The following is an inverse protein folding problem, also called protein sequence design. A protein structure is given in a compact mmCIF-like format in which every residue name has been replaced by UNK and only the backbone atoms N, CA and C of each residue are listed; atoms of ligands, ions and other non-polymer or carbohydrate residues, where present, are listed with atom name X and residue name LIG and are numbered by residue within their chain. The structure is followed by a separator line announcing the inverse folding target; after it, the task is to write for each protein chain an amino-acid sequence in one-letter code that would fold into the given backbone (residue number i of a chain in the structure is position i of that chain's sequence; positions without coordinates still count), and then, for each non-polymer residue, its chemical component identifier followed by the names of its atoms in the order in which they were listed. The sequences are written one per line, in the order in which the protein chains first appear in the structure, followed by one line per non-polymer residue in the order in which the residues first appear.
data_IF_559681607851
#
_entry.id   IF_559681607851
#
_cell.length_a   1.000
_cell.length_b   1.000
_cell.length_c   1.000
_cell.angle_alpha   90.00
_cell.angle_beta   90.00
_cell.angle_gamma   90.00
#
_symmetry.space_group_name_H-M   'P 1'
#
loop_
_entity.id
_entity.type
_entity.pdbx_description
1 polymer ?
#
# COMPACT_ATOMS: atom_id res chain seq x y z
N UNK A 1 4.35 -9.08 3.00
CA UNK A 1 3.24 -7.85 3.89
C UNK A 1 3.23 -6.92 2.73
N UNK A 2 4.07 -6.10 2.31
CA UNK A 2 4.02 -5.26 0.51
C UNK A 2 3.76 -6.09 -0.23
N UNK A 3 4.44 -7.37 -0.60
CA UNK A 3 3.90 -8.23 -1.37
C UNK A 3 2.82 -8.56 -1.47
N UNK A 4 2.40 -8.88 -0.81
CA UNK A 4 1.10 -9.60 -0.06
C UNK A 4 -0.41 -8.83 -0.20
N UNK A 5 -0.21 -7.83 0.29
CA UNK A 5 -1.11 -6.32 0.31
C UNK A 5 -1.31 -5.86 -1.46
N UNK A 6 0.10 -5.94 -2.13
CA UNK A 6 -0.15 -5.52 -3.70
C UNK A 6 -0.59 -6.42 -4.29
N UNK A 7 -0.24 -7.94 -4.38
CA UNK A 7 -0.35 -9.01 -5.12
C UNK A 7 -2.27 -8.97 -4.36
N UNK A 8 -2.63 -8.96 -2.97
CA UNK A 8 -3.68 -9.10 -3.30
C UNK A 8 -4.82 -7.86 -3.77
N UNK A 9 -4.55 -6.75 -4.34
CA UNK A 9 -5.54 -5.80 -4.41
C UNK A 9 -5.55 -6.07 -5.90
N UNK A 10 -4.25 -6.62 -6.52
CA UNK A 10 -3.81 -7.06 -8.53
C UNK A 10 -4.94 -8.32 -8.39
N UNK A 11 -5.06 -8.90 -7.13
CA UNK A 11 -5.43 -10.52 -7.33
C UNK A 11 -7.47 -10.15 -7.17
N UNK A 12 -7.64 -9.18 -6.54
CA UNK A 12 -9.32 -8.86 -6.32
C UNK A 12 -9.85 -8.30 -7.44
N UNK A 13 -8.98 -7.17 -7.77
CA UNK A 13 -9.20 -6.33 -8.90
C UNK A 13 -9.26 -7.28 -10.73
N UNK A 14 -8.10 -8.22 -10.80
CA UNK A 14 -8.48 -9.15 -11.58
C UNK A 14 -9.87 -9.70 -11.40
N UNK A 15 -10.07 -10.28 -10.29
CA UNK A 15 -11.59 -11.05 -10.34
C UNK A 15 -12.60 -10.62 -10.33
N UNK A 16 -12.56 -8.73 -9.98
CA UNK A 16 -13.36 -8.26 -10.50
C UNK A 16 -13.72 -7.40 -12.17
N UNK A 17 -12.88 -7.55 -12.53
CA UNK A 17 -12.86 -7.34 -13.95
C UNK A 17 -13.43 -8.23 -15.21
N UNK A 18 -12.67 -9.35 -14.65
CA UNK A 18 -13.02 -10.39 -15.25
C UNK A 18 -14.73 -11.34 -15.03
N UNK A 19 -15.08 -10.80 -14.19
CA UNK A 19 -16.35 -10.97 -13.97
C UNK A 19 -17.53 -10.06 -14.64
N UNK A 20 -16.95 -8.45 -14.60
CA UNK A 20 -17.73 -7.82 -15.04
C UNK A 20 -17.37 -7.68 -17.07
N UNK A 21 -16.34 -7.97 -17.36
CA UNK A 21 -16.27 -8.44 -18.51
C UNK A 21 -16.56 -9.46 -19.44
N UNK A 22 -16.65 -10.36 -18.92
CA UNK A 22 -16.76 -12.23 -18.73
C UNK A 22 -15.47 -12.36 -19.43
N UNK A 23 -14.74 -12.04 -18.94
CA UNK A 23 -13.00 -12.62 -19.27
C UNK A 23 -12.78 -13.96 -18.76
N UNK A 24 -12.20 -14.59 -19.72
CA UNK A 24 -11.61 -16.39 -19.44
C UNK A 24 -10.29 -16.20 -18.35
N UNK A 25 -9.09 -15.18 -19.72
CA UNK A 25 -7.87 -14.97 -19.33
C UNK A 25 -7.70 -13.75 -17.63
N UNK A 26 -6.31 -13.85 -17.38
CA UNK A 26 -6.23 -12.95 -16.61
C UNK A 26 -5.58 -11.70 -16.87
N UNK A 27 -6.26 -10.77 -16.76
CA UNK A 27 -6.00 -9.31 -17.29
C UNK A 27 -5.20 -8.31 -16.56
N UNK A 28 -5.07 -8.54 -15.31
CA UNK A 28 -4.35 -7.87 -14.08
C UNK A 28 -3.37 -8.89 -13.80
N UNK A 29 -1.48 -8.07 -14.03
CA UNK A 29 -0.17 -8.50 -13.61
C UNK A 29 0.34 -7.44 -12.09
N UNK A 30 0.21 -8.15 -11.79
CA UNK A 30 1.53 -7.37 -10.84
C UNK A 30 2.99 -7.60 -11.18
N UNK A 31 3.58 -6.38 -12.07
CA UNK A 31 4.98 -6.73 -12.32
C UNK A 31 5.14 -5.33 -12.66
N UNK A 32 6.65 -4.82 -13.04
CA UNK A 32 7.21 -4.27 -13.17
C UNK A 32 7.11 -4.16 -14.98
N UNK A 33 6.94 -2.69 -15.82
CA UNK A 33 6.49 -1.98 -17.30
C UNK A 33 8.23 -2.48 -17.88
N UNK A 34 9.27 -2.39 -17.65
CA UNK A 34 10.34 -2.24 -18.06
C UNK A 34 11.32 -2.99 -17.42
N UNK A 35 12.61 -3.56 -17.38
CA UNK A 35 13.69 -4.51 -17.01
C UNK A 35 14.62 -3.14 -16.50
N UNK A 36 15.35 -3.88 -15.53
CA UNK A 36 16.83 -3.08 -14.94
C UNK A 36 17.36 -2.27 -16.83
N UNK A 37 17.10 -2.51 -17.70
CA UNK A 37 17.66 -2.88 -18.98
C UNK A 37 17.01 -1.85 -19.84
N UNK A 38 15.68 -1.29 -19.81
CA UNK A 38 14.72 -0.55 -20.08
C UNK A 38 14.26 -1.76 -21.48
N UNK A 39 14.04 -2.74 -21.22
CA UNK A 39 13.28 -3.44 -22.26
C UNK A 39 12.01 -3.88 -21.55
N UNK A 40 10.56 -3.81 -22.40
CA UNK A 40 9.80 -4.23 -21.82
C UNK A 40 9.68 -5.65 -21.21
N UNK A 41 8.89 -5.94 -20.07
CA UNK A 41 8.69 -6.85 -19.38
C UNK A 41 7.77 -7.85 -20.20
N UNK A 42 8.41 -9.16 -20.02
CA UNK A 42 7.28 -10.05 -20.59
C UNK A 42 5.79 -10.74 -20.05
N UNK A 43 5.06 -11.03 -20.71
CA UNK A 43 3.65 -11.01 -20.00
C UNK A 43 2.94 -9.64 -19.49
N UNK A 44 3.17 -8.52 -19.73
CA UNK A 44 2.45 -7.29 -19.49
C UNK A 44 1.84 -6.00 -20.59
N UNK A 45 2.02 -6.69 -21.62
CA UNK A 45 1.63 -7.15 -23.03
C UNK A 45 -0.36 -6.99 -22.76
N UNK A 46 -1.17 -5.95 -23.44
CA UNK A 46 -2.73 -6.05 -23.03
C UNK A 46 -2.78 -6.19 -21.38
N UNK A 47 -2.38 -6.12 -20.82
CA UNK A 47 -2.83 -6.08 -19.34
C UNK A 47 -3.33 -5.01 -18.58
N UNK A 48 -3.41 -4.82 -17.60
CA UNK A 48 -3.70 -3.83 -16.37
C UNK A 48 -2.08 -4.46 -15.46
N UNK A 49 -1.46 -3.45 -15.40
CA UNK A 49 -0.20 -3.59 -15.10
C UNK A 49 -0.02 -3.25 -13.31
N UNK A 50 -0.04 -3.21 -12.14
CA UNK A 50 0.22 -3.16 -10.89
C UNK A 50 1.08 -3.12 -10.38
N UNK A 51 1.33 -1.99 -9.78
CA UNK A 51 3.62 -1.71 -9.48
C UNK A 51 3.11 -0.76 -8.25
N UNK A 52 4.42 -0.87 -7.30
CA UNK A 52 4.66 -0.09 -6.51
C UNK A 52 5.47 1.22 -7.14
N UNK A 53 5.03 2.44 -7.02
CA UNK A 53 6.07 3.36 -7.17
C UNK A 53 7.00 4.18 -6.11
N UNK A 54 6.41 4.43 -4.72
CA UNK A 54 7.06 5.03 -3.86
C UNK A 54 6.09 4.13 -2.06
N UNK A 55 6.92 4.35 -1.47
CA UNK A 55 6.52 3.64 -0.05
C UNK A 55 6.70 5.00 1.24
N UNK A 56 6.44 5.34 1.45
CA UNK A 56 6.39 6.02 2.52
C UNK A 56 6.01 5.97 4.02
N UNK A 57 6.53 6.06 5.50
CA UNK A 57 6.37 5.45 6.65
C UNK A 57 4.80 6.60 6.77
N UNK A 58 4.02 5.92 7.41
CA UNK A 58 2.47 6.97 7.93
C UNK A 58 3.26 7.50 9.35
N UNK A 59 3.44 8.61 9.58
CA UNK A 59 3.64 9.28 11.05
C UNK A 59 2.01 9.62 11.55
N UNK A 60 1.21 9.09 11.11
CA UNK A 60 0.31 9.84 11.36
C UNK A 60 -0.08 9.61 13.37
N UNK A 61 -0.76 10.18 13.93
CA UNK A 61 -0.67 10.37 15.57
C UNK A 61 -1.01 8.64 16.28
N UNK A 62 0.08 7.98 16.21
CA UNK A 62 0.24 7.22 17.07
C UNK A 62 -0.15 7.60 18.27
N UNK A 63 -1.37 7.84 18.91
CA UNK A 63 -1.57 7.89 20.72
C UNK A 63 -0.36 6.72 21.21
N UNK A 64 0.70 6.84 21.64
CA UNK A 64 1.51 5.69 22.61
C UNK A 64 0.25 5.92 23.22
N UNK A 65 -0.10 4.21 23.93
CA UNK A 65 -0.68 4.19 24.73
C UNK A 65 0.72 4.57 26.36
N UNK A 66 0.37 5.55 26.90
CA UNK A 66 1.51 6.19 27.71
C UNK A 66 1.17 4.44 28.98
N UNK A 67 2.62 4.52 28.97
CA UNK A 67 3.28 2.81 29.30
C UNK A 67 3.18 4.02 31.16
N UNK A 68 1.89 3.08 31.55
CA UNK A 68 1.70 2.97 33.30
C UNK A 68 0.78 3.90 33.89
N UNK A 69 -0.55 3.45 34.75
CA UNK A 69 -0.87 4.57 35.91
C UNK A 69 0.17 4.85 36.51
N UNK A 70 0.13 6.28 37.14
CA UNK A 70 1.10 6.61 37.89
C UNK A 70 1.27 5.96 39.48
N UNK A 71 2.06 5.30 39.39
CA UNK A 71 2.45 3.75 40.23
C UNK A 71 3.52 2.79 40.12
N UNK A 72 3.48 2.41 38.86
CA UNK A 72 4.20 0.98 38.33
C UNK A 72 5.92 2.07 38.28
N UNK A 73 6.61 0.82 38.72
CA UNK A 73 7.68 0.84 39.14
C UNK A 73 8.70 0.51 37.82
N UNK A 74 7.78 0.19 36.78
CA UNK A 74 8.37 -0.19 35.68
C UNK A 74 7.59 0.27 34.40
N UNK A 75 8.68 0.68 33.70
CA UNK A 75 7.63 1.01 32.35
C UNK A 75 7.87 -0.23 31.03
N UNK A 76 6.65 -0.33 30.38
CA UNK A 76 6.82 -1.48 29.31
C UNK A 76 7.33 -0.75 28.06
N UNK A 77 8.29 -0.72 27.06
CA UNK A 77 8.32 -0.09 25.76
C UNK A 77 7.69 -1.34 24.47
N UNK A 78 6.53 -1.04 24.01
CA UNK A 78 5.97 -1.82 23.54
C UNK A 78 5.93 -0.95 22.07
N UNK A 79 6.85 -2.35 20.92
CA UNK A 79 6.60 -1.79 19.73
C UNK A 79 5.85 -1.06 18.76
N UNK A 80 5.84 0.21 18.93
CA UNK A 80 4.77 0.91 18.01
C UNK A 80 4.30 -0.35 16.95
N UNK A 81 3.00 -0.09 16.12
CA UNK A 81 2.58 -0.66 15.06
C UNK A 81 2.75 -0.35 14.01
N UNK A 82 3.50 -0.39 12.94
CA UNK A 82 3.99 -0.29 11.46
C UNK A 82 2.51 0.20 10.89
N UNK A 83 2.94 1.23 10.60
CA UNK A 83 1.87 2.07 9.37
C UNK A 83 2.94 2.45 8.47
N UNK A 84 2.26 2.09 7.13
CA UNK A 84 2.97 2.31 5.85
C UNK A 84 1.95 2.83 4.53
N UNK A 85 2.39 4.21 4.15
CA UNK A 85 1.69 4.46 2.77
C UNK A 85 2.27 3.87 1.57
N UNK A 86 1.65 3.29 0.67
CA UNK A 86 2.30 2.33 0.13
C UNK A 86 1.30 2.77 -1.81
N UNK A 87 2.68 3.56 -2.48
CA UNK A 87 2.08 4.29 -3.60
C UNK A 87 2.07 3.54 -4.78
N UNK A 88 0.76 2.47 -5.18
CA UNK A 88 0.39 1.76 -6.26
C UNK A 88 -0.29 2.42 -7.75
N UNK A 89 0.69 2.41 -8.46
CA UNK A 89 0.18 2.34 -9.96
C UNK A 89 -0.40 1.44 -10.37
N UNK A 90 -1.43 1.63 -11.25
CA UNK A 90 -2.31 0.91 -11.83
C UNK A 90 -2.50 1.93 -13.75
N UNK A 91 -1.77 0.82 -14.33
CA UNK A 91 -1.40 1.43 -15.57
C UNK A 91 -2.42 -0.07 -16.57
N UNK A 92 -2.95 0.38 -17.73
CA UNK A 92 -3.03 -0.23 -18.92
C UNK A 92 -1.97 -0.09 -20.42
N UNK A 93 -1.14 -1.12 -19.84
CA UNK A 93 -0.61 -1.69 -20.79
C UNK A 93 -0.63 -2.06 -22.24
N UNK A 94 -1.61 -1.04 -23.19
CA UNK A 94 -2.50 -1.47 -24.37
C UNK A 94 -1.54 -0.72 -25.50
N UNK A 95 -1.35 -1.16 -26.75
CA UNK A 95 -0.71 -0.44 -27.46
C UNK A 95 -1.53 -0.45 -28.94
N UNK A 96 -1.36 0.42 -29.52
CA UNK A 96 -2.21 0.38 -31.13
C UNK A 96 -3.66 0.78 -30.96
N UNK A 97 -4.09 0.08 -31.46
CA UNK A 97 -5.82 -0.11 -31.72
C UNK A 97 -6.64 -0.46 -30.31
N UNK A 98 -5.66 -0.85 -29.41
CA UNK A 98 -6.66 -0.97 -28.01
C UNK A 98 -6.66 -0.30 -27.26
N UNK A 99 -6.16 1.19 -27.65
CA UNK A 99 -6.62 2.02 -26.66
C UNK A 99 -7.87 2.96 -25.79
N UNK A 100 -9.18 2.20 -26.66
CA UNK A 100 -10.61 2.57 -25.85
C UNK A 100 -10.44 1.45 -24.55
N UNK A 101 -9.91 0.27 -24.97
CA UNK A 101 -9.76 -1.17 -23.85
C UNK A 101 -9.80 -0.55 -22.78
N UNK A 102 -8.01 0.22 -22.73
CA UNK A 102 -7.21 0.41 -21.82
C UNK A 102 -8.27 1.46 -21.04
N UNK A 103 -9.01 2.42 -21.71
CA UNK A 103 -9.34 3.14 -20.60
C UNK A 103 -10.54 2.49 -19.87
N UNK A 104 -11.82 1.85 -20.52
CA UNK A 104 -12.67 0.78 -19.85
C UNK A 104 -11.84 0.43 -18.69
N UNK A 105 -10.75 -0.78 -18.90
CA UNK A 105 -10.13 -1.45 -17.77
C UNK A 105 -9.73 0.19 -16.75
N UNK A 106 -9.51 1.43 -17.25
CA UNK A 106 -8.91 2.32 -16.11
C UNK A 106 -10.11 2.61 -15.49
N UNK A 107 -11.01 2.97 -16.03
CA UNK A 107 -12.64 3.27 -15.35
C UNK A 107 -13.33 2.27 -14.59
N UNK A 108 -13.01 0.71 -15.08
CA UNK A 108 -13.20 -0.38 -14.14
C UNK A 108 -12.95 -0.54 -13.12
N UNK A 109 -10.98 -0.69 -13.11
CA UNK A 109 -10.21 -0.52 -12.09
C UNK A 109 -10.52 0.78 -10.72
N UNK A 110 -11.33 1.92 -11.19
CA UNK A 110 -11.10 3.18 -10.61
C UNK A 110 -12.91 2.70 -10.19
N UNK A 111 -13.58 2.19 -10.17
CA UNK A 111 -14.86 1.82 -9.95
C UNK A 111 -15.16 0.53 -8.85
N UNK A 112 -14.19 -0.39 -9.31
CA UNK A 112 -13.84 -1.15 -8.56
C UNK A 112 -13.15 -0.45 -6.98
N UNK A 113 -12.07 0.23 -7.18
CA UNK A 113 -11.57 0.88 -5.35
C UNK A 113 -12.34 1.59 -4.98
N UNK A 114 -13.35 2.56 -5.92
CA UNK A 114 -14.04 3.44 -5.45
C UNK A 114 -15.13 2.67 -4.44
N UNK A 115 -15.71 1.49 -4.80
CA UNK A 115 -16.32 0.29 -4.24
C UNK A 115 -16.14 0.15 -3.07
N UNK A 116 -15.12 -0.48 -3.64
CA UNK A 116 -14.14 -1.24 -2.15
C UNK A 116 -13.24 -0.70 -1.38
N UNK A 117 -13.42 0.45 -0.99
CA UNK A 117 -11.76 1.49 -0.72
C UNK A 117 -10.97 0.94 0.33
N UNK A 118 -11.45 -0.26 1.32
CA UNK A 118 -11.35 -1.15 2.46
C UNK A 118 -11.30 -2.29 2.50
N UNK A 119 -10.21 -2.82 2.25
CA UNK A 119 -9.77 -4.70 2.70
C UNK A 119 -9.21 -4.50 4.13
N UNK A 120 -10.35 -5.73 4.27
CA UNK A 120 -9.66 -6.11 5.82
C UNK A 120 -10.19 -7.58 6.32
N UNK A 121 -10.02 -8.28 7.08
CA UNK A 121 -10.08 -10.04 7.27
C UNK A 121 -12.12 -10.23 6.75
N UNK A 122 -12.20 -9.00 7.35
CA UNK A 122 -14.15 -9.35 7.06
C UNK A 122 -14.81 -9.12 5.65
N UNK A 123 -14.37 -7.94 4.84
CA UNK A 123 -14.11 -8.28 3.80
C UNK A 123 -13.69 -9.49 2.43
N UNK A 124 -12.39 -9.36 2.93
CA UNK A 124 -11.36 -10.37 2.42
C UNK A 124 -10.66 -11.49 3.33
N UNK A 125 -11.40 -12.06 3.29
CA UNK A 125 -10.82 -13.25 4.17
C UNK A 125 -9.76 -13.90 4.11
N UNK A 126 -9.29 -13.63 2.80
CA UNK A 126 -7.56 -14.00 2.27
C UNK A 126 -6.41 -13.06 2.29
N UNK A 127 -7.13 -12.09 3.02
CA UNK A 127 -5.99 -11.13 3.16
C UNK A 127 -4.80 -11.59 4.32
N UNK A 128 -3.57 -11.41 4.08
CA UNK A 128 -2.37 -12.04 4.78
C UNK A 128 -2.62 -11.55 6.24
N UNK A 129 -2.09 -12.27 7.09
CA UNK A 129 -2.84 -12.07 8.60
C UNK A 129 -1.66 -11.25 9.50
N UNK A 130 -1.07 -10.67 8.53
CA UNK A 130 0.30 -9.64 8.99
C UNK A 130 -0.32 -8.36 8.56
N UNK A 131 -1.16 -8.49 7.90
CA UNK A 131 -2.05 -6.65 7.24
C UNK A 131 -3.24 -7.06 7.91
N UNK A 132 -3.84 -5.89 9.12
CA UNK A 132 -4.92 -5.90 9.73
C UNK A 132 -6.19 -5.29 8.32
N UNK A 133 -5.44 -3.98 7.95
CA UNK A 133 -6.14 -3.41 7.34
C UNK A 133 -5.59 -2.85 6.25
N UNK A 134 -6.16 -2.37 4.81
CA UNK A 134 -5.60 -1.98 3.87
C UNK A 134 -7.00 -0.50 3.34
N UNK A 135 -6.34 0.40 3.12
CA UNK A 135 -7.46 1.72 2.91
C UNK A 135 -6.66 2.61 1.32
N UNK A 136 -7.35 2.28 0.70
CA UNK A 136 -6.78 3.34 -0.90
C UNK A 136 -8.02 4.42 -1.13
N UNK A 137 -6.86 5.30 -1.45
CA UNK A 137 -7.12 6.70 -1.50
C UNK A 137 -6.48 6.98 -3.22
N UNK A 138 -7.04 7.49 -3.99
CA UNK A 138 -6.49 8.13 -5.26
C UNK A 138 -5.63 9.26 -4.51
N UNK A 139 -4.43 8.93 -5.15
CA UNK A 139 -3.66 10.35 -5.03
C UNK A 139 -3.41 11.20 -6.21
N UNK A 140 -3.46 11.96 -6.61
CA UNK A 140 -3.05 13.48 -7.53
C UNK A 140 -1.93 13.68 -8.03
N UNK A 141 -1.40 13.29 -8.83
CA UNK A 141 -0.59 14.14 -9.17
C UNK A 141 -0.64 15.20 -10.08
N UNK A 142 0.33 16.30 -9.84
CA UNK A 142 -0.02 17.58 -11.20
C UNK A 142 1.64 16.81 -12.14
N UNK A 143 1.22 17.63 -13.82
CA UNK A 143 1.77 17.23 -14.79
C UNK A 143 3.16 17.02 -14.75
N UNK A 144 3.83 18.00 -14.14
CA UNK A 144 5.21 17.57 -13.58
C UNK A 144 5.62 16.22 -12.52
N UNK A 145 4.88 16.06 -11.66
CA UNK A 145 5.19 14.86 -10.80
C UNK A 145 4.77 13.48 -11.81
N UNK A 146 3.88 13.66 -12.28
CA UNK A 146 3.41 12.72 -13.16
C UNK A 146 4.18 12.65 -14.42
N UNK A 147 5.16 13.50 -15.20
CA UNK A 147 5.77 13.49 -16.20
C UNK A 147 7.24 12.95 -15.62
N UNK A 148 7.82 13.11 -14.48
CA UNK A 148 8.86 13.00 -13.58
C UNK A 148 8.83 11.21 -13.07
N UNK A 149 7.42 11.07 -12.89
CA UNK A 149 7.26 9.54 -12.51
C UNK A 149 7.47 8.68 -13.43
N UNK A 150 7.23 8.94 -14.65
CA UNK A 150 7.24 8.10 -15.53
C UNK A 150 8.24 8.01 -16.74
N UNK A 151 8.82 9.43 -16.76
CA UNK A 151 10.77 9.42 -17.08
C UNK A 151 10.97 8.79 -16.00
N UNK A 152 11.25 8.49 -14.75
CA UNK A 152 12.23 7.28 -13.73
C UNK A 152 11.66 6.35 -13.97
N UNK A 153 10.56 5.40 -14.78
CA UNK A 153 10.21 4.25 -14.44
C UNK A 153 10.62 4.13 -15.83
N UNK A 154 11.32 4.70 -16.99
CA UNK A 154 11.85 4.28 -18.31
C UNK A 154 10.66 3.82 -19.33
N UNK A 155 9.57 3.86 -19.05
CA UNK A 155 8.68 3.90 -20.02
C UNK A 155 7.84 5.18 -19.96
N UNK A 156 6.97 4.73 -21.79
CA UNK A 156 6.33 5.91 -22.53
C UNK A 156 5.29 5.73 -21.27
N UNK A 157 4.63 7.22 -21.50
CA UNK A 157 3.34 7.23 -20.89
C UNK A 157 2.14 6.48 -21.35
N UNK A 158 1.23 5.61 -20.28
CA UNK A 158 0.73 5.22 -20.32
C UNK A 158 -0.27 5.74 -19.63
N UNK A 159 -1.87 5.22 -20.03
CA UNK A 159 -3.33 5.67 -19.58
C UNK A 159 -2.74 4.62 -18.03
N UNK A 160 -3.13 5.58 -16.74
CA UNK A 160 -2.66 5.30 -15.36
C UNK A 160 -3.78 5.98 -14.06
N UNK A 161 -3.59 5.45 -13.19
CA UNK A 161 -4.23 5.81 -12.11
C UNK A 161 -2.86 6.00 -10.97
N UNK A 162 -2.83 6.29 -10.05
CA UNK A 162 -2.33 6.43 -8.61
C UNK A 162 -2.80 6.15 -7.79
N UNK A 163 -2.94 5.06 -6.54
CA UNK A 163 -3.17 4.84 -5.13
C UNK A 163 -2.58 5.02 -4.03
N UNK A 164 -2.76 6.06 -3.18
CA UNK A 164 -1.87 6.00 -1.76
C UNK A 164 -3.23 4.46 -0.67
N UNK A 165 -2.60 3.65 -0.93
CA UNK A 165 -2.73 2.31 0.24
C UNK A 165 -2.16 2.95 1.53
N UNK A 166 -2.97 2.77 2.40
CA UNK A 166 -2.18 2.93 3.75
C UNK A 166 -2.50 1.18 4.26
N UNK A 167 -1.42 0.63 4.98
CA UNK A 167 -1.51 -0.58 5.30
C UNK A 167 -1.38 -0.36 6.82
N UNK A 168 -1.79 -1.14 7.18
CA UNK A 168 -2.11 -1.10 8.95
C UNK A 168 -1.78 -2.77 9.20
N UNK A 169 -0.41 -2.72 10.28
CA UNK A 169 0.08 -3.56 10.41
C UNK A 169 -0.69 -4.42 11.96
N UNK A 170 -1.07 -5.18 12.28
CA UNK A 170 -1.82 -5.45 13.71
C UNK A 170 -0.98 -5.04 14.84
N UNK A 171 -1.51 -5.38 15.90
CA UNK A 171 -1.10 -4.04 16.86
C UNK A 171 -0.35 -5.81 18.03
N UNK A 172 1.01 -6.24 17.86
CA UNK A 172 1.87 -6.85 18.30
C UNK A 172 1.53 -6.88 19.61
N UNK A 173 1.64 -5.88 20.61
CA UNK A 173 1.94 -5.29 21.75
C UNK A 173 3.09 -6.32 22.45
N UNK A 174 3.99 -6.59 21.51
CA UNK A 174 5.36 -6.94 21.64
C UNK A 174 6.10 -6.35 22.97
N UNK A 175 6.33 -6.31 24.31
CA UNK A 175 7.15 -6.09 25.10
C UNK A 175 8.74 -6.25 25.23
N UNK A 176 9.00 -5.06 24.16
CA UNK A 176 10.51 -5.40 23.56
C UNK A 176 11.43 -5.09 25.09
N UNK A 177 11.15 -3.97 26.14
CA UNK A 177 11.68 -4.13 27.34
C UNK A 177 11.21 -3.51 28.73
N UNK A 178 11.23 -3.59 30.30
CA UNK A 178 11.08 -2.85 30.88
C UNK A 178 12.09 -1.75 31.13
N UNK A 179 11.73 -0.62 31.06
CA UNK A 179 13.20 0.23 31.99
C UNK A 179 12.09 1.09 33.24
N UNK A 180 13.50 0.72 34.44
CA UNK A 180 12.99 1.31 35.52
C UNK A 180 12.65 2.36 35.85
N UNK A 181 11.68 2.80 36.33
CA UNK A 181 11.47 4.53 36.59
C UNK A 181 12.17 5.44 37.38
N UNK A 182 12.97 6.32 36.85
CA UNK A 182 13.94 6.97 38.20
C UNK A 182 13.32 7.86 39.20
N UNK A 183 13.09 7.15 40.13
CA UNK A 183 12.45 7.87 41.32
C UNK A 183 13.13 8.84 41.99
N UNK A 184 12.92 10.40 41.59
CA UNK A 184 13.24 11.63 42.32
C UNK A 184 14.83 11.69 43.15
N UNK A 185 14.99 12.93 42.13
CA UNK A 185 16.32 13.80 43.04
C UNK A 185 16.47 13.31 44.42
N UNK A 186 17.37 12.76 45.37
CA UNK A 186 17.67 13.16 46.37
C UNK A 186 18.22 14.64 46.42
N UNK A 187 17.87 15.32 47.27
CA UNK A 187 18.44 16.33 47.43
C UNK A 187 19.82 16.75 48.43
N UNK A 188 20.58 16.82 48.04
CA UNK A 188 22.33 16.43 48.79
C UNK A 188 21.77 17.80 50.08
N UNK A 189 21.59 16.68 51.47
CA UNK A 189 21.74 17.51 52.66
C UNK A 189 22.99 18.23 52.62
N UNK A 190 23.41 19.24 52.78
CA UNK A 190 24.48 20.36 52.75
C UNK A 190 24.62 20.30 54.25
N UNK A 191 25.48 20.70 55.19
CA UNK A 191 25.61 20.55 56.61
C UNK A 191 26.71 21.71 56.67
#
# INVERSE_FOLDING_TARGET
MINAAVGHLAGRLNEYLKQAYTLTEDIVTMSGLVDMHGHAVADTNNRLVVFLTHIERDTGPYRQSLPGEAGASRATTTVAPLYLNLYVMVAANYTGGNYEDSLKLISGAITFFQRYPVFDHQSSPSLDARIDRLVLEIENLNIRELSNLWTMLGGKYLPSVLYKVRLMAPDTGDIVGTVPTVRTPVPALNH
#
